data_IF_194852078109
#
_entry.id   IF_194852078109
#
_cell.length_a   1.000
_cell.length_b   1.000
_cell.length_c   1.000
_cell.angle_alpha   90.00
_cell.angle_beta   90.00
_cell.angle_gamma   90.00
#
_symmetry.space_group_name_H-M   'P 1'
#
loop_
_entity.id
_entity.type
_entity.pdbx_description
1 polymer ?
#
# COMPACT_ATOMS: atom_id res chain seq x y z
N UNK A 1 18.52 -20.43 8.08
CA UNK A 1 17.87 -19.72 9.19
C UNK A 1 16.94 -18.88 8.78
N UNK A 2 15.50 -19.86 8.69
CA UNK A 2 13.78 -19.40 8.52
C UNK A 2 13.82 -18.00 8.70
N UNK A 3 12.93 -17.15 8.64
CA UNK A 3 12.75 -16.12 8.50
C UNK A 3 11.28 -16.13 9.50
N UNK A 4 11.14 -15.55 9.84
CA UNK A 4 9.69 -15.48 10.44
C UNK A 4 9.25 -13.91 10.11
N UNK A 5 8.54 -13.77 8.74
CA UNK A 5 8.34 -12.21 8.44
C UNK A 5 7.32 -11.44 9.40
N UNK A 6 6.39 -12.05 10.05
CA UNK A 6 5.59 -11.19 10.70
C UNK A 6 6.28 -10.86 12.11
N UNK A 7 7.22 -11.68 12.45
CA UNK A 7 8.15 -11.07 13.38
C UNK A 7 9.23 -9.95 13.11
N UNK A 8 9.72 -10.10 11.84
CA UNK A 8 10.36 -8.98 11.40
C UNK A 8 9.21 -7.66 11.31
N UNK A 9 8.63 -7.51 10.57
CA UNK A 9 7.36 -6.57 10.41
C UNK A 9 6.72 -5.92 11.77
N UNK A 10 6.57 -6.45 13.08
CA UNK A 10 6.30 -6.35 14.18
C UNK A 10 7.41 -5.54 14.82
N UNK A 11 9.02 -6.09 14.52
CA UNK A 11 9.84 -5.13 14.78
C UNK A 11 10.27 -3.43 13.99
N UNK A 12 10.10 -3.97 13.01
CA UNK A 12 10.29 -2.88 12.11
C UNK A 12 8.65 -1.23 12.56
N UNK A 13 7.70 -2.04 12.88
CA UNK A 13 6.26 -1.04 13.44
C UNK A 13 6.88 -0.69 14.54
N UNK A 14 7.39 -1.11 15.72
CA UNK A 14 7.57 -0.98 17.07
C UNK A 14 8.16 0.55 16.80
N UNK A 15 9.57 0.51 15.47
CA UNK A 15 10.76 1.18 16.15
C UNK A 15 9.85 2.33 15.16
N UNK A 16 9.15 1.92 13.76
CA UNK A 16 8.56 3.01 13.10
C UNK A 16 7.66 3.78 13.90
N UNK A 17 7.20 3.37 14.67
CA UNK A 17 5.56 3.95 15.37
C UNK A 17 5.96 4.30 17.17
N UNK A 18 7.18 3.94 17.08
CA UNK A 18 7.25 4.88 18.75
C UNK A 18 8.45 5.85 17.55
N UNK A 19 8.97 6.01 17.01
CA UNK A 19 9.58 7.40 15.94
C UNK A 19 8.41 8.52 15.76
N UNK A 20 7.18 8.03 15.10
CA UNK A 20 6.40 8.67 15.13
C UNK A 20 5.50 9.46 16.26
N UNK A 21 5.51 8.39 17.31
CA UNK A 21 4.50 9.25 18.13
C UNK A 21 5.00 10.29 19.31
N UNK A 22 6.93 9.79 19.59
CA UNK A 22 7.75 10.65 19.29
C UNK A 22 7.90 11.86 19.31
N UNK A 23 7.80 12.17 17.50
CA UNK A 23 8.06 13.14 16.92
C UNK A 23 7.29 14.04 16.53
N UNK A 24 5.73 13.41 16.53
CA UNK A 24 4.61 14.04 16.20
C UNK A 24 3.43 14.40 17.13
N UNK A 25 3.80 15.30 18.07
CA UNK A 25 3.17 16.32 19.35
C UNK A 25 2.85 17.59 19.01
N UNK A 26 2.14 18.37 19.54
CA UNK A 26 1.91 19.19 19.14
C UNK A 26 0.38 20.48 19.82
N UNK A 27 -0.06 20.85 19.42
CA UNK A 27 -1.57 22.00 19.57
C UNK A 27 -2.13 22.21 18.29
N UNK A 28 -3.15 22.70 18.77
CA UNK A 28 -4.06 22.24 19.12
C UNK A 28 -4.13 20.46 19.45
N UNK A 29 -4.55 19.72 20.29
CA UNK A 29 -4.24 18.73 20.81
C UNK A 29 -5.25 17.75 20.24
N UNK A 30 -6.57 18.24 19.70
CA UNK A 30 -7.33 17.26 19.00
C UNK A 30 -7.07 17.36 17.78
N UNK A 31 -6.16 18.10 17.29
CA UNK A 31 -5.76 18.08 15.92
C UNK A 31 -4.40 17.11 15.70
N UNK A 32 -3.67 16.56 16.39
CA UNK A 32 -2.74 15.63 16.43
C UNK A 32 -3.39 14.70 17.02
N UNK A 33 -4.47 14.34 18.00
CA UNK A 33 -5.10 13.12 18.54
C UNK A 33 -6.07 12.36 17.04
N UNK A 34 -6.55 13.69 16.03
CA UNK A 34 -7.03 13.07 15.00
C UNK A 34 -5.36 12.46 14.15
N UNK A 35 -4.70 13.04 13.63
CA UNK A 35 -4.03 12.61 12.78
C UNK A 35 -3.13 11.46 13.39
N UNK A 36 -3.27 10.92 14.63
CA UNK A 36 -2.19 10.27 14.99
C UNK A 36 -3.29 8.57 15.07
N UNK A 37 -4.87 9.10 14.94
CA UNK A 37 -5.74 7.81 14.85
C UNK A 37 -5.48 6.77 14.80
N UNK A 38 -5.20 6.90 13.16
CA UNK A 38 -4.52 5.54 12.48
C UNK A 38 -3.35 5.21 13.10
N UNK A 39 -2.52 5.51 13.08
CA UNK A 39 -1.06 5.07 13.61
C UNK A 39 -1.55 4.54 15.00
N UNK A 40 -2.02 5.01 16.00
CA UNK A 40 -2.13 4.04 17.12
C UNK A 40 -3.23 2.55 16.70
N UNK A 41 -4.20 3.11 15.58
CA UNK A 41 -5.08 1.63 15.44
C UNK A 41 -3.94 0.58 14.74
N UNK A 42 -2.77 0.13 14.29
CA UNK A 42 -2.15 -0.41 13.85
C UNK A 42 -1.76 -0.81 12.70
N UNK A 43 -1.12 -1.40 11.84
CA UNK A 43 -1.03 -2.01 10.65
C UNK A 43 0.29 -2.75 10.60
N UNK A 44 0.48 -3.24 9.35
CA UNK A 44 1.46 -4.12 9.14
C UNK A 44 2.69 -3.02 8.91
N UNK A 45 2.87 -2.13 8.60
CA UNK A 45 3.97 -1.49 8.42
C UNK A 45 5.03 -1.86 7.27
N UNK A 46 4.20 -2.19 5.94
CA UNK A 46 5.16 -2.94 5.33
C UNK A 46 5.82 -1.70 4.47
N UNK A 47 5.50 -0.51 4.38
CA UNK A 47 6.09 0.24 3.30
C UNK A 47 7.26 1.10 4.39
N UNK A 48 7.49 0.85 5.75
CA UNK A 48 8.60 1.20 6.35
C UNK A 48 9.88 -0.07 6.47
N UNK A 49 9.03 -0.77 6.85
CA UNK A 49 9.65 -2.18 6.45
C UNK A 49 10.52 -2.38 5.55
N UNK A 50 10.12 -2.13 4.00
CA UNK A 50 10.52 -2.49 3.06
C UNK A 50 11.71 -0.82 3.39
N UNK A 51 11.91 -0.45 3.56
CA UNK A 51 12.62 0.81 3.30
C UNK A 51 13.84 0.34 4.62
N UNK A 52 13.43 0.28 5.74
CA UNK A 52 14.80 -0.44 6.52
C UNK A 52 15.28 -1.63 6.22
N UNK A 53 14.39 -2.74 5.80
CA UNK A 53 15.36 -4.09 4.90
C UNK A 53 15.90 -3.25 3.76
N UNK A 54 15.79 -2.60 2.99
CA UNK A 54 16.29 -2.28 2.14
C UNK A 54 17.89 -1.60 2.65
N UNK A 55 17.66 -0.40 3.36
CA UNK A 55 18.77 0.20 3.72
C UNK A 55 19.72 -0.91 4.81
N UNK A 56 19.17 -1.61 4.92
CA UNK A 56 20.06 -3.23 6.09
C UNK A 56 20.46 -3.86 5.36
N UNK A 57 20.04 -4.12 3.66
CA UNK A 57 20.53 -5.11 3.20
C UNK A 57 21.47 -4.43 2.25
N UNK A 58 21.83 -2.99 2.00
CA UNK A 58 22.41 -2.31 1.49
C UNK A 58 23.38 -1.67 2.22
N UNK A 59 23.74 -1.26 3.47
CA UNK A 59 24.54 -0.62 4.07
C UNK A 59 24.22 -0.96 5.85
N UNK A 60 24.14 -2.36 5.78
CA UNK A 60 23.92 -2.71 7.47
C UNK A 60 23.40 -1.87 8.54
N UNK A 61 23.45 -2.06 9.60
CA UNK A 61 22.63 -1.77 10.86
C UNK A 61 22.57 0.16 10.94
N UNK A 62 24.19 0.25 10.28
CA UNK A 62 23.67 1.87 10.63
C UNK A 62 23.35 2.90 9.47
N UNK A 63 22.94 1.68 8.03
CA UNK A 63 22.10 2.30 7.16
C UNK A 63 20.88 2.25 7.64
N UNK A 64 20.61 1.12 8.41
CA UNK A 64 18.84 1.20 8.47
C UNK A 64 18.49 2.20 9.66
N UNK A 65 19.35 2.55 10.82
CA UNK A 65 18.99 3.62 11.61
C UNK A 65 19.20 5.04 10.62
N UNK A 66 19.71 5.09 9.81
CA UNK A 66 19.52 6.49 8.71
C UNK A 66 18.38 6.17 8.36
N UNK A 67 17.73 5.37 7.84
CA UNK A 67 16.32 5.16 7.03
C UNK A 67 15.63 4.91 8.31
N UNK A 68 15.34 5.24 9.25
CA UNK A 68 13.82 5.32 10.14
C UNK A 68 13.75 6.78 9.60
N UNK A 69 13.87 7.92 10.00
CA UNK A 69 13.24 8.92 9.73
C UNK A 69 12.42 8.85 8.29
N UNK A 70 13.47 8.19 7.28
CA UNK A 70 13.14 8.15 6.16
C UNK A 70 11.25 6.83 5.95
N UNK A 71 11.37 5.98 6.66
CA UNK A 71 10.71 5.25 6.68
C UNK A 71 9.33 5.64 7.59
N UNK A 72 9.79 6.71 8.71
CA UNK A 72 8.19 7.01 9.36
C UNK A 72 7.93 8.34 8.20
N UNK A 73 8.47 8.74 7.42
CA UNK A 73 8.11 9.28 6.41
C UNK A 73 7.14 8.87 5.35
N UNK A 74 7.82 7.87 4.88
CA UNK A 74 6.69 7.13 3.85
C UNK A 74 4.99 6.40 4.51
N UNK A 75 5.53 6.23 6.02
CA UNK A 75 4.34 5.96 7.15
C UNK A 75 3.08 7.33 7.07
N UNK A 76 3.89 8.25 7.27
CA UNK A 76 2.78 9.60 7.79
C UNK A 76 2.31 9.90 6.60
N UNK A 77 2.84 9.93 5.33
CA UNK A 77 2.48 9.89 4.10
C UNK A 77 1.55 8.88 3.45
N UNK A 78 1.40 7.77 3.88
CA UNK A 78 0.97 6.77 3.38
C UNK A 78 -0.47 7.21 4.44
N UNK A 79 -0.81 7.20 5.72
CA UNK A 79 -1.86 7.68 6.33
C UNK A 79 -2.52 8.82 6.14
N UNK A 80 -1.74 9.86 5.91
CA UNK A 80 -2.35 10.92 5.31
C UNK A 80 -3.46 10.70 3.89
N UNK A 81 -2.94 9.77 2.81
CA UNK A 81 -3.67 9.36 1.36
C UNK A 81 -4.54 8.50 2.10
N UNK A 82 -4.60 7.55 3.27
CA UNK A 82 -5.74 6.81 4.14
C UNK A 82 -6.86 7.50 4.48
N UNK A 83 -6.25 8.84 5.14
CA UNK A 83 -7.36 9.44 5.85
C UNK A 83 -8.21 10.35 4.88
N UNK A 84 -7.89 10.70 3.93
CA UNK A 84 -8.51 11.72 2.98
C UNK A 84 -9.13 10.37 1.95
N UNK A 85 -8.89 9.55 1.40
CA UNK A 85 -9.17 8.51 0.92
C UNK A 85 -10.81 8.06 1.73
N UNK A 86 -10.34 7.93 2.63
CA UNK A 86 -11.26 7.72 3.36
C UNK A 86 -12.69 8.37 3.20
N UNK A 87 -12.34 9.92 3.16
CA UNK A 87 -13.44 10.64 3.39
C UNK A 87 -14.32 10.89 1.88
N UNK A 88 -13.19 10.83 0.95
CA UNK A 88 -13.55 10.55 -0.86
C UNK A 88 -14.54 9.34 -1.17
N UNK A 89 -14.08 8.34 -0.16
CA UNK A 89 -14.88 7.02 -0.12
C UNK A 89 -15.99 6.70 0.71
N UNK A 90 -16.19 7.59 1.56
CA UNK A 90 -17.31 7.84 2.38
C UNK A 90 -17.04 6.52 3.56
N UNK A 91 -16.13 5.81 3.31
CA UNK A 91 -15.81 4.54 4.58
C UNK A 91 -16.23 5.47 5.90
N UNK A 92 -16.69 4.37 6.74
CA UNK A 92 -17.10 4.22 7.95
C UNK A 92 -15.70 3.59 9.16
N UNK A 93 -14.98 2.86 8.26
CA UNK A 93 -14.25 2.17 9.37
C UNK A 93 -13.23 1.78 8.70
N UNK A 94 -12.12 1.89 9.32
CA UNK A 94 -10.35 1.43 8.76
C UNK A 94 -9.80 0.86 9.79
N UNK A 95 -9.25 -0.62 9.76
CA UNK A 95 -8.21 -0.72 10.78
C UNK A 95 -9.29 -1.54 11.94
N UNK A 96 -10.32 -1.74 11.86
CA UNK A 96 -11.40 -2.28 12.74
C UNK A 96 -11.31 -0.93 13.80
N UNK A 97 -11.11 0.01 13.23
CA UNK A 97 -11.91 1.39 14.17
C UNK A 97 -12.30 2.23 13.05
N UNK A 98 -13.24 3.38 13.94
CA UNK A 98 -14.42 4.04 13.07
C UNK A 98 -13.30 4.90 12.45
N UNK A 99 -13.49 5.23 11.17
CA UNK A 99 -12.34 6.31 10.44
C UNK A 99 -12.30 7.73 11.28
N UNK A 100 -11.76 8.47 10.56
CA UNK A 100 -11.24 9.78 11.44
C UNK A 100 -12.36 10.91 10.99
N UNK A 101 -12.82 10.47 9.98
CA UNK A 101 -13.97 11.69 9.08
C UNK A 101 -15.35 11.01 10.09
N UNK A 102 -14.86 10.19 10.42
CA UNK A 102 -16.61 9.50 11.46
C UNK A 102 -16.03 10.23 13.30
N UNK A 103 -15.67 10.12 13.39
CA UNK A 103 -14.87 10.84 14.87
C UNK A 103 -14.38 12.10 15.00
N UNK A 104 -13.87 12.86 13.86
CA UNK A 104 -14.18 14.28 13.94
C UNK A 104 -14.35 15.21 12.88
N UNK A 105 -15.15 14.57 11.92
CA UNK A 105 -15.58 15.17 11.23
C UNK A 105 -14.78 15.68 10.11
N UNK A 106 -15.04 15.82 9.26
CA UNK A 106 -14.71 15.79 7.57
C UNK A 106 -13.84 17.10 7.59
N UNK A 107 -14.07 18.53 8.34
CA UNK A 107 -12.99 19.38 8.35
C UNK A 107 -11.68 18.95 8.89
N UNK A 108 -11.44 18.30 10.34
CA UNK A 108 -11.01 17.63 10.73
C UNK A 108 -10.12 16.86 10.31
N UNK A 109 -10.72 15.42 9.73
CA UNK A 109 -9.94 15.03 9.14
C UNK A 109 -9.06 15.26 7.61
N UNK A 110 -9.88 16.14 7.01
CA UNK A 110 -8.35 17.59 6.16
C UNK A 110 -7.29 17.76 6.50
N UNK A 111 -7.80 18.27 7.61
CA UNK A 111 -6.41 18.73 8.58
C UNK A 111 -5.61 18.01 9.21
N UNK A 112 -5.77 17.05 9.76
CA UNK A 112 -5.18 15.97 10.05
C UNK A 112 -4.37 15.10 9.11
N UNK A 113 -4.62 14.92 8.00
CA UNK A 113 -3.83 14.05 6.66
C UNK A 113 -2.98 15.53 6.14
N UNK A 114 -3.28 17.31 6.10
CA UNK A 114 -2.36 17.70 5.86
C UNK A 114 -1.56 17.73 6.75
N UNK A 115 -1.82 17.65 8.25
CA UNK A 115 -0.35 17.65 9.29
C UNK A 115 0.20 16.80 8.62
N UNK A 116 -0.21 15.26 8.46
CA UNK A 116 0.84 14.41 8.41
C UNK A 116 1.73 14.42 7.13
N UNK A 117 1.06 14.76 5.75
CA UNK A 117 1.68 15.11 4.73
C UNK A 117 2.97 16.34 5.01
N UNK A 118 2.99 17.47 5.62
CA UNK A 118 3.62 18.05 6.19
C UNK A 118 4.58 17.38 7.30
N UNK A 119 4.54 16.75 8.22
CA UNK A 119 5.07 15.82 8.73
C UNK A 119 5.79 15.07 7.76
N UNK A 120 6.11 14.07 6.75
CA UNK A 120 6.50 13.40 5.78
C UNK A 120 7.92 14.56 5.24
N UNK A 121 7.65 15.66 4.62
CA UNK A 121 8.80 16.21 4.71
C UNK A 121 9.94 17.06 5.70
N UNK A 122 8.52 17.16 7.01
CA UNK A 122 9.85 17.25 8.02
C UNK A 122 10.69 16.28 8.24
N UNK A 123 10.03 15.35 8.33
CA UNK A 123 11.07 13.82 8.90
C UNK A 123 12.06 13.20 8.18
N UNK A 124 11.68 14.04 6.61
CA UNK A 124 12.97 13.81 5.66
C UNK A 124 14.23 15.33 5.89
N UNK A 125 13.85 16.37 6.29
CA UNK A 125 14.38 17.37 6.74
C UNK A 125 15.52 17.38 7.77
N UNK A 126 14.80 16.48 9.10
CA UNK A 126 14.98 16.19 10.29
C UNK A 126 16.37 14.79 10.08
N UNK A 127 16.10 14.29 8.92
CA UNK A 127 17.35 12.86 8.76
C UNK A 127 18.38 13.58 8.78
N UNK A 128 18.88 14.82 8.24
CA UNK A 128 20.26 15.10 8.44
C UNK A 128 20.62 15.07 9.86
N UNK A 129 19.86 15.29 10.89
CA UNK A 129 20.64 15.61 12.00
C UNK A 129 20.42 13.80 12.12
N UNK A 130 20.16 12.86 11.76
CA UNK A 130 20.12 11.42 12.09
C UNK A 130 21.42 10.99 11.20
N UNK A 131 21.94 12.11 10.79
CA UNK A 131 23.16 11.53 9.54
C UNK A 131 23.28 11.17 8.19
N UNK A 132 22.09 11.39 7.54
CA UNK A 132 21.71 11.41 6.33
C UNK A 132 22.41 12.72 5.99
N UNK A 133 23.58 12.61 4.71
CA UNK A 133 23.45 13.56 3.99
C UNK A 133 22.83 15.01 3.62
N UNK A 134 22.80 16.21 3.63
CA UNK A 134 21.89 16.81 2.48
C UNK A 134 21.82 16.58 1.42
N UNK A 135 22.48 15.97 0.70
CA UNK A 135 22.70 15.77 -0.70
C UNK A 135 21.32 14.52 -0.56
N UNK A 136 21.45 13.42 0.07
CA UNK A 136 20.97 12.54 0.07
C UNK A 136 19.24 12.36 0.93
N UNK A 137 19.50 13.94 1.14
CA UNK A 137 17.96 14.12 2.08
C UNK A 137 17.10 15.25 0.42
N UNK A 138 17.78 15.72 -0.14
CA UNK A 138 17.68 15.80 -1.42
C UNK A 138 17.16 15.07 -2.24
N UNK A 139 17.64 13.85 -2.37
CA UNK A 139 16.91 12.62 -2.83
C UNK A 139 15.99 12.59 -2.35
N UNK A 140 15.80 11.66 -1.08
CA UNK A 140 14.74 11.74 -0.25
C UNK A 140 13.48 12.21 -0.83
N UNK A 141 13.93 13.34 -0.63
CA UNK A 141 12.40 14.53 -1.10
C UNK A 141 12.22 14.28 -2.55
N UNK A 142 13.30 14.25 -3.50
CA UNK A 142 12.96 13.76 -4.89
C UNK A 142 11.96 12.41 -5.10
N UNK A 143 12.38 11.67 -4.42
CA UNK A 143 11.43 10.45 -4.31
C UNK A 143 10.02 10.44 -3.62
N UNK A 144 10.08 11.13 -2.82
CA UNK A 144 8.60 11.20 -2.05
C UNK A 144 8.10 11.92 -2.37
N UNK A 145 7.91 13.33 -3.44
CA UNK A 145 7.55 14.29 -3.87
C UNK A 145 6.94 13.30 -5.04
N UNK A 146 7.50 12.88 -6.20
CA UNK A 146 7.42 11.81 -7.11
C UNK A 146 6.25 10.92 -6.87
N UNK A 147 6.12 10.35 -5.67
CA UNK A 147 5.52 9.17 -5.15
C UNK A 147 4.43 10.30 -4.68
N UNK A 148 4.37 11.38 -4.15
CA UNK A 148 2.98 11.72 -3.79
C UNK A 148 2.13 11.94 -5.26
N UNK A 149 3.04 12.66 -6.27
CA UNK A 149 2.45 13.48 -7.48
C UNK A 149 2.12 11.70 -8.40
N UNK A 150 2.53 10.90 -7.85
CA UNK A 150 1.94 9.24 -8.47
C UNK A 150 0.61 9.24 -7.79
N UNK A 151 0.33 9.26 -6.84
CA UNK A 151 -0.49 8.65 -5.53
C UNK A 151 -2.01 9.80 -6.14
N UNK A 152 -1.76 10.74 -6.10
CA UNK A 152 -2.85 11.48 -6.36
C UNK A 152 -3.00 11.47 -8.04
N UNK A 153 -2.18 11.27 -9.04
CA UNK A 153 -2.94 10.74 -10.33
C UNK A 153 -3.78 9.26 -10.41
N UNK A 154 -3.36 8.55 -9.23
CA UNK A 154 -3.69 7.04 -9.11
C UNK A 154 -4.98 7.26 -8.53
N UNK A 155 -4.99 8.32 -7.99
CA UNK A 155 -6.29 8.48 -6.73
C UNK A 155 -7.44 8.81 -8.28
N UNK A 156 -7.32 9.68 -8.80
CA UNK A 156 -7.73 10.60 -9.60
C UNK A 156 -8.34 9.25 -11.12
N UNK A 157 -7.00 8.55 -10.99
CA UNK A 157 -7.41 7.59 -12.07
C UNK A 157 -9.38 6.56 -11.59
N UNK A 158 -8.93 6.43 -10.43
CA UNK A 158 -9.53 5.38 -9.93
C UNK A 158 -10.68 6.05 -9.54
N UNK A 159 -11.19 7.19 -9.45
CA UNK A 159 -12.58 8.28 -9.28
C UNK A 159 -12.91 8.08 -10.71
N UNK A 160 -11.78 8.62 -11.82
CA UNK A 160 -12.61 8.07 -13.27
C UNK A 160 -13.20 6.77 -14.10
N UNK A 161 -12.71 5.95 -13.11
CA UNK A 161 -12.69 4.30 -13.40
C UNK A 161 -14.53 4.14 -13.13
N UNK A 162 -14.47 4.89 -11.47
CA UNK A 162 -15.64 4.26 -10.75
C UNK A 162 -16.84 4.52 -12.25
N UNK A 163 -16.81 5.56 -13.00
CA UNK A 163 -17.67 6.14 -13.83
C UNK A 163 -17.73 5.54 -15.14
N UNK A 164 -17.15 4.29 -15.30
CA UNK A 164 -17.31 3.53 -16.89
C UNK A 164 -17.33 2.44 -16.84
N UNK A 165 -17.79 1.76 -17.90
CA UNK A 165 -17.81 0.25 -17.65
C UNK A 165 -16.61 -0.24 -18.77
N UNK A 166 -15.54 0.51 -19.28
CA UNK A 166 -14.62 0.26 -20.30
C UNK A 166 -13.10 0.68 -20.06
N UNK A 167 -12.95 -0.03 -18.66
CA UNK A 167 -11.65 -0.44 -18.53
C UNK A 167 -10.98 -1.03 -18.26
N UNK A 168 -9.81 -1.80 -19.34
CA UNK A 168 -9.24 -2.28 -19.71
C UNK A 168 -8.55 -3.19 -18.23
N UNK A 169 -7.60 -4.21 -18.08
CA UNK A 169 -6.85 -4.87 -17.56
C UNK A 169 -5.72 -3.71 -17.26
N UNK A 170 -5.15 -3.88 -18.29
CA UNK A 170 -3.75 -3.11 -18.39
C UNK A 170 -4.24 -1.92 -17.88
N UNK A 171 -5.33 -0.83 -18.06
CA UNK A 171 -5.35 0.47 -17.81
C UNK A 171 -6.31 0.56 -16.10
N UNK A 172 -6.39 -0.38 -15.24
CA UNK A 172 -6.61 -1.04 -14.10
C UNK A 172 -5.26 -0.97 -13.29
N UNK A 173 -4.72 -1.91 -14.11
CA UNK A 173 -2.90 -2.11 -13.57
C UNK A 173 -1.62 -0.79 -13.49
N UNK A 174 -2.14 0.19 -14.40
CA UNK A 174 -1.51 1.16 -14.13
C UNK A 174 -2.03 2.12 -13.32
N UNK A 175 -3.47 2.20 -12.94
CA UNK A 175 -3.71 2.82 -11.59
C UNK A 175 -3.30 2.14 -10.86
N UNK A 176 -3.31 0.87 -10.64
CA UNK A 176 -3.02 0.00 -9.49
C UNK A 176 -1.34 0.64 -9.28
N UNK A 177 -0.33 0.82 -10.06
CA UNK A 177 0.80 1.26 -10.14
C UNK A 177 0.70 2.58 -9.53
N UNK A 178 0.18 3.59 -9.92
CA UNK A 178 -0.12 4.89 -9.46
C UNK A 178 -0.39 5.18 -7.80
N UNK A 179 -1.07 4.10 -7.41
CA UNK A 179 -2.30 4.55 -6.38
C UNK A 179 -1.03 3.31 -5.29
N UNK A 180 -0.87 2.18 -5.65
CA UNK A 180 -0.26 1.88 -4.84
C UNK A 180 1.14 1.05 -4.49
N UNK A 181 1.39 1.17 -5.85
CA UNK A 181 3.13 0.70 -6.34
C UNK A 181 4.15 1.60 -6.19
N UNK A 182 3.62 3.08 -6.39
CA UNK A 182 4.57 4.37 -6.21
C UNK A 182 4.66 4.57 -4.81
N UNK A 183 3.79 4.06 -3.82
CA UNK A 183 4.75 4.01 -2.60
C UNK A 183 5.49 3.12 -2.21
N UNK A 184 5.14 2.02 -2.41
CA UNK A 184 6.37 0.91 -2.38
C UNK A 184 7.34 0.96 -3.40
N UNK A 185 7.19 1.44 -4.48
CA UNK A 185 8.77 2.46 -5.02
C UNK A 185 9.65 3.01 -4.46
N UNK A 186 8.69 4.12 -3.98
CA UNK A 186 9.04 5.12 -2.62
C UNK A 186 10.05 4.16 -1.48
N UNK A 187 9.35 3.18 -0.66
CA UNK A 187 10.02 2.80 -0.07
C UNK A 187 11.30 2.21 -0.28
N UNK A 188 11.29 1.95 -1.42
CA UNK A 188 12.46 0.70 -1.40
C UNK A 188 13.40 2.09 -1.72
N UNK A 189 13.02 2.89 -2.23
CA UNK A 189 13.75 3.94 -2.67
C UNK A 189 14.78 4.88 -1.78
N UNK A 190 13.74 4.92 -0.93
CA UNK A 190 14.19 5.60 0.18
C UNK A 190 15.55 5.05 0.95
N UNK A 191 15.12 3.74 0.79
CA UNK A 191 16.07 2.67 1.94
C UNK A 191 17.38 2.62 1.08
N UNK A 192 17.50 2.40 0.02
CA UNK A 192 18.80 2.54 -1.43
C UNK A 192 19.29 3.93 -0.79
N UNK A 193 18.44 4.99 -0.80
CA UNK A 193 19.26 6.27 -0.46
C UNK A 193 19.87 6.62 0.61
N UNK A 194 19.10 5.57 1.87
CA UNK A 194 19.73 6.01 3.22
C UNK A 194 21.46 5.02 3.20
N UNK A 195 21.13 3.94 2.42
CA UNK A 195 22.23 3.27 1.95
C UNK A 195 23.45 3.83 1.26
N UNK A 196 23.37 5.24 0.87
CA UNK A 196 24.10 5.64 -0.05
C UNK A 196 24.44 5.14 -0.94
N UNK A 197 23.37 3.96 -1.63
CA UNK A 197 23.40 3.46 -3.28
C UNK A 197 23.92 4.34 -4.29
N UNK A 198 24.50 3.48 -5.16
CA UNK A 198 24.80 4.03 -6.03
C UNK A 198 22.92 4.19 -7.08
N UNK A 199 22.94 5.35 -7.86
CA UNK A 199 21.70 5.60 -8.54
C UNK A 199 21.75 4.39 -9.19
N UNK A 200 22.13 3.44 -9.81
CA UNK A 200 21.58 2.14 -10.81
C UNK A 200 21.12 1.70 -10.11
N UNK A 201 21.76 0.96 -8.37
CA UNK A 201 20.90 0.41 -7.75
C UNK A 201 19.74 0.59 -6.60
N UNK A 202 19.64 1.99 -6.60
CA UNK A 202 18.07 3.00 -6.09
C UNK A 202 17.58 2.61 -7.24
N UNK A 203 17.27 2.85 -8.34
CA UNK A 203 16.36 2.34 -9.62
C UNK A 203 16.04 1.24 -9.81
N UNK A 204 16.83 0.26 -9.68
CA UNK A 204 16.48 -1.23 -9.35
C UNK A 204 15.38 -1.87 -8.13
N UNK A 205 16.05 -0.86 -6.78
CA UNK A 205 15.26 -1.47 -5.84
C UNK A 205 13.70 -0.81 -6.43
N UNK A 206 13.90 0.68 -6.81
CA UNK A 206 12.38 1.02 -7.43
C UNK A 206 11.85 0.03 -8.09
N UNK A 207 11.78 -0.77 -8.67
CA UNK A 207 11.55 -1.29 -9.89
C UNK A 207 10.92 -2.73 -8.95
N UNK A 208 11.49 -2.79 -7.79
CA UNK A 208 11.47 -4.24 -7.01
C UNK A 208 10.43 -3.64 -6.20
N UNK A 209 10.24 -2.56 -5.71
CA UNK A 209 9.35 -1.97 -4.91
C UNK A 209 7.44 -2.02 -5.69
N UNK A 210 7.99 -1.31 -7.13
CA UNK A 210 6.46 -1.25 -8.03
C UNK A 210 6.27 -2.28 -8.25
N UNK A 211 6.91 -3.18 -8.17
CA UNK A 211 6.40 -4.67 -9.07
C UNK A 211 5.43 -5.36 -7.69
N UNK A 212 6.39 -5.08 -6.35
CA UNK A 212 5.77 -5.73 -4.85
C UNK A 212 4.45 -5.07 -4.72
N UNK A 213 4.46 -3.56 -4.90
CA UNK A 213 3.44 -2.89 -4.88
C UNK A 213 1.80 -3.79 -5.43
N UNK A 214 2.46 -3.79 -6.80
CA UNK A 214 1.13 -4.05 -7.65
C UNK A 214 1.09 -5.86 -7.31
N UNK A 215 1.53 -6.49 -7.09
CA UNK A 215 1.40 -8.09 -6.53
C UNK A 215 0.67 -7.49 -5.29
N UNK A 216 0.98 -6.83 -4.54
CA UNK A 216 0.46 -6.51 -3.31
C UNK A 216 -1.04 -6.37 -3.12
N UNK A 217 -1.40 -5.43 -4.49
CA UNK A 217 -2.99 -5.30 -4.84
C UNK A 217 -3.72 -5.63 -5.44
N UNK A 218 -2.61 -6.73 -5.78
CA UNK A 218 -3.79 -7.98 -6.79
C UNK A 218 -4.14 -9.10 -5.58
N UNK A 219 -2.91 -8.91 -5.09
CA UNK A 219 -3.66 -10.07 -3.30
C UNK A 219 -4.86 -9.80 -2.91
N UNK A 220 -4.67 -8.05 -2.80
CA UNK A 220 -6.35 -7.10 -1.94
C UNK A 220 -7.41 -7.99 -2.67
N UNK A 221 -7.05 -7.63 -3.74
CA UNK A 221 -8.33 -7.72 -4.86
C UNK A 221 -8.91 -9.03 -4.85
N UNK A 222 -7.81 -9.95 -4.47
CA UNK A 222 -8.87 -11.37 -3.99
C UNK A 222 -9.55 -11.34 -2.76
N UNK A 223 -8.33 -11.05 -1.52
CA UNK A 223 -9.00 -11.03 -0.50
C UNK A 223 -10.53 -10.58 -0.37
N UNK A 224 -10.60 -9.39 -1.26
CA UNK A 224 -11.48 -8.43 -0.91
C UNK A 224 -13.06 -9.09 -1.34
N UNK A 225 -12.73 -10.12 -2.65
CA UNK A 225 -13.76 -10.92 -2.94
C UNK A 225 -14.40 -12.14 -1.96
N UNK A 226 -12.77 -12.37 -2.13
CA UNK A 226 -13.14 -14.36 -2.07
C UNK A 226 -12.03 -14.47 -0.53
N UNK A 227 -11.28 -13.54 0.16
CA UNK A 227 -11.22 -13.59 1.07
C UNK A 227 -11.78 -14.34 2.83
N UNK A 228 -10.90 -15.24 3.52
CA UNK A 228 -11.99 -15.42 5.08
C UNK A 228 -12.27 -14.24 6.02
N UNK A 229 -13.87 -14.16 5.92
CA UNK A 229 -13.97 -13.12 7.05
C UNK A 229 -13.68 -13.07 8.17
N UNK A 230 -13.27 -14.32 8.78
CA UNK A 230 -13.04 -14.50 10.09
C UNK A 230 -11.08 -14.30 9.68
N UNK A 231 -10.30 -14.03 8.96
CA UNK A 231 -9.67 -13.69 8.59
C UNK A 231 -8.85 -12.34 8.49
N UNK A 232 -9.67 -12.28 7.74
CA UNK A 232 -9.81 -10.52 7.02
C UNK A 232 -10.83 -9.53 7.59
N UNK A 233 -11.29 -9.33 8.39
CA UNK A 233 -12.44 -8.85 9.51
C UNK A 233 -13.14 -8.01 8.53
N UNK A 234 -13.51 -8.96 7.49
CA UNK A 234 -14.50 -7.91 6.54
C UNK A 234 -15.89 -8.85 6.13
N UNK A 235 -16.80 -8.34 5.77
CA UNK A 235 -18.14 -9.54 5.42
C UNK A 235 -17.44 -10.09 4.04
N UNK A 236 -18.47 -10.92 3.76
CA UNK A 236 -17.81 -12.02 2.54
C UNK A 236 -18.48 -11.05 1.63
N UNK A 237 -17.71 -11.36 0.71
CA UNK A 237 -17.78 -10.44 -1.06
C UNK A 237 -17.83 -8.69 -0.45
N UNK A 238 -17.04 -8.81 0.34
CA UNK A 238 -17.18 -7.32 0.10
C UNK A 238 -16.83 -5.95 -0.75
N UNK A 239 -15.96 -6.26 -1.01
CA UNK A 239 -16.17 -5.67 -2.42
C UNK A 239 -16.74 -5.75 -3.55
N UNK A 240 -17.87 -6.97 -3.28
CA UNK A 240 -19.48 -6.70 -4.37
C UNK A 240 -20.14 -5.90 -3.43
N UNK A 241 -20.26 -6.28 -2.18
CA UNK A 241 -21.62 -5.26 -1.59
C UNK A 241 -21.17 -3.64 -2.14
N UNK A 242 -19.82 -3.61 -2.11
CA UNK A 242 -19.54 -2.19 -2.23
C UNK A 242 -19.67 -1.69 -3.32
N UNK A 243 -19.33 -2.82 -4.68
CA UNK A 243 -19.58 -2.21 -5.69
C UNK A 243 -18.31 -1.41 -6.45
N UNK A 244 -17.30 -2.25 -5.62
CA UNK A 244 -15.78 -2.03 -5.79
C UNK A 244 -15.36 -2.81 -7.50
N UNK A 245 -14.79 -1.96 -8.60
CA UNK A 245 -14.74 -2.35 -9.41
C UNK A 245 -13.08 -2.91 -9.57
N UNK A 246 -12.78 -3.96 -8.85
CA UNK A 246 -11.45 -4.67 -8.77
C UNK A 246 -11.07 -5.35 -10.28
N UNK A 247 -9.84 -5.64 -10.47
CA UNK A 247 -9.24 -6.09 -11.22
C UNK A 247 -10.36 -7.66 -11.29
N UNK A 248 -10.62 -8.21 -10.21
CA UNK A 248 -11.43 -9.68 -10.26
C UNK A 248 -13.01 -9.03 -11.53
N UNK A 249 -13.55 -8.20 -10.98
CA UNK A 249 -14.72 -7.30 -11.73
C UNK A 249 -14.58 -6.74 -12.98
N UNK A 250 -13.09 -6.18 -13.32
CA UNK A 250 -12.62 -5.82 -14.84
C UNK A 250 -12.81 -6.98 -15.38
N UNK A 251 -12.22 -8.59 -15.31
CA UNK A 251 -11.73 -9.08 -15.77
C UNK A 251 -12.96 -9.69 -16.03
N UNK A 252 -13.44 -9.96 -15.22
CA UNK A 252 -14.73 -11.00 -15.04
C UNK A 252 -16.00 -9.82 -16.64
N UNK A 253 -15.94 -8.50 -16.19
CA UNK A 253 -16.84 -7.78 -17.10
C UNK A 253 -16.33 -7.94 -18.76
N UNK A 254 -15.11 -8.26 -18.99
CA UNK A 254 -14.28 -8.14 -20.41
C UNK A 254 -15.01 -9.89 -20.94
N UNK A 255 -15.10 -10.64 -19.84
CA UNK A 255 -15.36 -12.09 -20.60
C UNK A 255 -16.99 -12.25 -20.52
N UNK A 256 -17.63 -11.83 -19.61
CA UNK A 256 -19.08 -12.12 -19.51
C UNK A 256 -19.93 -11.49 -20.74
N UNK A 257 -21.10 -12.34 -20.97
CA UNK A 257 -21.94 -11.44 -22.39
C UNK A 257 -23.58 -11.59 -21.89
N UNK A 258 -24.37 -10.77 -22.16
CA UNK A 258 -25.64 -10.82 -22.40
C UNK A 258 -26.34 -10.52 -20.65
N UNK A 259 -27.06 -11.53 -20.52
CA UNK A 259 -28.11 -11.31 -19.60
C UNK A 259 -26.70 -11.39 -17.71
N UNK A 260 -25.93 -12.20 -18.21
CA UNK A 260 -24.94 -12.52 -17.20
C UNK A 260 -24.11 -11.42 -16.71
N UNK A 261 -23.50 -11.01 -17.81
CA UNK A 261 -22.96 -9.33 -17.69
C UNK A 261 -23.49 -8.45 -16.79
N UNK A 262 -25.41 -8.21 -17.75
CA UNK A 262 -25.80 -7.05 -17.11
C UNK A 262 -25.96 -7.29 -15.50
N UNK A 263 -25.85 -8.55 -15.25
CA UNK A 263 -26.31 -8.86 -14.02
C UNK A 263 -24.97 -8.59 -12.95
N UNK A 264 -23.81 -8.97 -13.49
CA UNK A 264 -22.81 -8.30 -12.63
C UNK A 264 -22.30 -6.34 -12.54
N UNK A 265 -22.90 -6.28 -14.20
CA UNK A 265 -23.10 -4.70 -13.89
C UNK A 265 -23.91 -3.82 -13.29
N UNK A 266 -25.18 -4.25 -12.51
CA UNK A 266 -26.39 -4.14 -12.01
C UNK A 266 -25.72 -4.21 -10.40
N UNK A 267 -24.81 -5.47 -10.33
CA UNK A 267 -24.72 -5.98 -8.99
C UNK A 267 -23.43 -4.75 -8.40
N UNK A 268 -22.78 -4.23 -9.67
CA UNK A 268 -21.27 -3.47 -9.10
C UNK A 268 -22.08 -2.29 -8.98
N UNK A 269 -23.19 -1.99 -9.08
CA UNK A 269 -23.86 -0.17 -9.02
C UNK A 269 -23.80 -0.10 -7.36
N UNK A 270 -23.08 0.54 -6.74
CA UNK A 270 -23.12 1.02 -5.19
C UNK A 270 -24.80 1.30 -4.70
N UNK A 271 -25.31 1.58 -4.87
CA UNK A 271 -26.71 2.16 -4.93
C UNK A 271 -27.76 0.57 -5.05
N UNK A 272 -26.96 -0.12 -5.56
CA UNK A 272 -27.90 -1.07 -5.67
C UNK A 272 -28.13 -1.99 -4.14
N UNK A 273 -29.40 -2.50 -4.01
CA UNK A 273 -29.32 -3.07 -2.61
C UNK A 273 -29.20 -4.67 -3.08
N UNK A 274 -28.15 -5.44 -2.52
CA UNK A 274 -27.46 -6.53 -2.73
C UNK A 274 -28.05 -7.58 -1.50
N UNK A 275 -29.24 -8.73 -2.30
CA UNK A 275 -28.86 -10.09 -0.88
C UNK A 275 -27.64 -10.73 -0.97
N UNK A 276 -27.75 -11.56 0.18
CA UNK A 276 -26.32 -12.38 0.18
C UNK A 276 -26.01 -13.41 -1.54
N UNK A 277 -27.59 -13.85 -1.02
CA UNK A 277 -27.99 -14.82 -2.93
C UNK A 277 -27.28 -13.76 -4.03
N UNK A 278 -27.71 -12.85 -3.95
CA UNK A 278 -27.26 -11.98 -5.18
C UNK A 278 -25.62 -11.99 -5.34
N UNK A 279 -24.89 -11.57 -4.30
CA UNK A 279 -23.26 -11.68 -4.15
C UNK A 279 -22.93 -12.76 -4.41
N UNK A 280 -23.23 -14.06 -3.60
CA UNK A 280 -23.11 -15.11 -4.02
C UNK A 280 -23.37 -15.66 -5.43
N UNK A 281 -23.87 -15.47 -6.19
CA UNK A 281 -24.41 -15.48 -7.54
C UNK A 281 -23.31 -14.60 -8.32
N UNK A 282 -23.09 -13.44 -7.86
CA UNK A 282 -22.10 -12.63 -8.50
C UNK A 282 -20.96 -13.45 -8.58
N UNK A 283 -20.41 -13.76 -7.36
CA UNK A 283 -18.77 -14.13 -7.57
C UNK A 283 -18.82 -15.48 -7.83
N UNK A 284 -19.96 -16.56 -8.06
CA UNK A 284 -20.09 -17.41 -9.01
C UNK A 284 -19.47 -17.26 -9.99
N UNK A 285 -20.26 -16.21 -11.09
CA UNK A 285 -20.24 -15.63 -12.48
C UNK A 285 -18.19 -15.10 -12.42
N UNK A 286 -18.12 -14.86 -11.47
CA UNK A 286 -16.63 -13.63 -11.69
C UNK A 286 -15.93 -14.97 -11.61
N UNK A 287 -15.97 -16.36 -10.56
CA UNK A 287 -15.39 -17.42 -10.60
C UNK A 287 -15.29 -18.06 -12.20
N UNK A 288 -16.01 -18.35 -12.24
CA UNK A 288 -16.50 -19.13 -13.94
C UNK A 288 -15.85 -18.22 -14.74
N UNK A 289 -15.89 -17.01 -14.82
CA UNK A 289 -15.00 -16.11 -16.00
C UNK A 289 -13.29 -16.72 -16.11
N UNK A 290 -12.54 -17.12 -15.01
CA UNK A 290 -11.41 -17.69 -14.79
C UNK A 290 -10.68 -16.62 -13.93
N UNK A 291 -11.34 -15.48 -13.84
CA UNK A 291 -11.22 -14.00 -13.10
C UNK A 291 -9.94 -14.20 -11.74
N UNK A 292 -10.30 -15.36 -11.17
CA UNK A 292 -9.55 -15.83 -9.63
C UNK A 292 -8.18 -16.43 -10.03
N UNK A 293 -8.02 -17.16 -11.56
CA UNK A 293 -7.06 -17.79 -11.77
C UNK A 293 -6.05 -16.34 -12.30
N UNK A 294 -6.78 -15.97 -13.32
CA UNK A 294 -6.00 -14.60 -13.75
C UNK A 294 -5.25 -13.89 -12.48
N UNK A 295 -5.98 -13.60 -11.33
CA UNK A 295 -5.20 -12.97 -10.58
C UNK A 295 -4.50 -13.30 -9.66
N UNK A 296 -4.09 -14.99 -9.27
CA UNK A 296 -2.99 -15.38 -8.67
C UNK A 296 -2.02 -15.76 -9.97
N UNK A 297 -2.03 -15.49 -10.87
CA UNK A 297 -1.34 -15.82 -11.71
C UNK A 297 -0.30 -14.47 -12.18
N UNK A 298 -1.41 -13.38 -12.11
CA UNK A 298 -0.03 -12.00 -12.38
C UNK A 298 0.14 -11.42 -11.05
N UNK A 299 -0.22 -11.93 -9.70
CA UNK A 299 0.21 -11.77 -8.89
C UNK A 299 1.82 -12.64 -8.88
N UNK A 300 1.83 -13.37 -8.71
CA UNK A 300 3.05 -14.34 -8.65
C UNK A 300 3.64 -13.97 -9.96
N UNK A 301 3.23 -13.46 -11.43
CA UNK A 301 4.46 -12.87 -12.07
C UNK A 301 5.02 -11.93 -11.50
N UNK A 302 4.02 -10.80 -10.67
CA UNK A 302 5.01 -9.42 -10.46
C UNK A 302 5.81 -10.08 -9.28
N UNK A 303 5.41 -11.22 -8.39
CA UNK A 303 6.25 -10.94 -7.42
C UNK A 303 7.81 -11.85 -7.77
N UNK A 304 7.52 -12.23 -8.65
CA UNK A 304 8.71 -13.09 -9.11
C UNK A 304 9.84 -12.24 -9.48
N UNK A 305 9.12 -11.74 -10.27
CA UNK A 305 10.15 -10.41 -10.69
C UNK A 305 10.83 -9.87 -9.95
N UNK A 306 9.62 -8.99 -8.96
CA UNK A 306 10.36 -8.51 -7.84
C UNK A 306 11.46 -8.78 -7.03
N UNK A 307 11.42 -10.54 -7.27
CA UNK A 307 12.46 -11.30 -6.73
C UNK A 307 13.90 -11.38 -7.66
N UNK A 308 13.38 -11.65 -8.90
CA UNK A 308 14.78 -11.70 -9.64
C UNK A 308 15.20 -10.41 -9.35
N UNK A 309 15.05 -9.25 -9.26
CA UNK A 309 15.83 -8.16 -8.78
C UNK A 309 16.38 -7.91 -7.58
N UNK A 310 16.10 -8.51 -6.87
CA UNK A 310 16.84 -8.64 -5.47
C UNK A 310 17.56 -9.69 -5.56
N UNK A 311 17.49 -10.70 -6.18
CA UNK A 311 18.18 -11.49 -6.73
C UNK A 311 19.54 -11.51 -7.79
N UNK A 312 19.47 -10.22 -8.30
CA UNK A 312 20.52 -10.10 -9.46
C UNK A 312 21.28 -8.46 -9.01
N UNK A 313 21.50 -8.38 -7.35
CA UNK A 313 21.94 -7.49 -6.41
C UNK A 313 23.29 -7.77 -6.34
N UNK A 314 24.03 -7.26 -6.26
CA UNK A 314 25.84 -8.02 -6.38
C UNK A 314 26.21 -6.91 -5.12
N UNK A 315 25.92 -6.62 -4.77
CA UNK A 315 26.74 -5.88 -3.86
C UNK A 315 26.05 -5.44 -1.97
N UNK A 316 25.35 -6.74 -2.04
CA UNK A 316 24.72 -6.88 -0.28
C UNK A 316 25.52 -6.72 0.44
N UNK A 317 25.39 -6.42 1.66
CA UNK A 317 26.18 -6.09 2.55
C UNK A 317 25.97 -7.31 3.69
N UNK A 318 24.43 -7.12 4.23
CA UNK A 318 23.45 -8.16 4.65
C UNK A 318 22.62 -9.08 4.02
N UNK A 319 23.17 -10.24 3.82
CA UNK A 319 21.93 -11.41 2.99
C UNK A 319 21.24 -11.69 3.60
N UNK A 320 20.83 -11.66 5.15
CA UNK A 320 19.97 -11.67 6.02
C UNK A 320 18.62 -10.33 6.02
N UNK A 321 18.78 -9.74 5.79
CA UNK A 321 18.16 -8.69 5.13
C UNK A 321 17.59 -8.93 3.83
N UNK A 322 18.16 -9.60 3.12
CA UNK A 322 17.87 -9.56 1.78
C UNK A 322 16.87 -10.74 1.41
N UNK A 323 17.13 -12.02 2.63
CA UNK A 323 16.66 -13.17 2.41
C UNK A 323 14.91 -12.86 3.07
N UNK A 324 15.35 -11.71 4.07
CA UNK A 324 13.73 -11.47 4.20
C UNK A 324 13.03 -10.47 3.39
N UNK A 325 13.32 -9.88 2.59
CA UNK A 325 12.76 -9.00 1.22
C UNK A 325 12.52 -10.41 0.95
N UNK A 326 12.67 -11.11 0.23
CA UNK A 326 12.50 -12.24 -0.27
C UNK A 326 11.09 -13.08 0.03
N UNK A 327 11.52 -13.21 1.33
CA UNK A 327 10.10 -13.67 2.16
C UNK A 327 9.12 -12.77 2.52
N UNK A 328 9.48 -11.57 2.59
CA UNK A 328 8.20 -10.44 2.62
C UNK A 328 7.57 -10.24 1.24
N UNK A 329 7.95 -10.56 -0.01
CA UNK A 329 7.83 -10.49 -1.31
C UNK A 329 6.62 -11.55 -1.47
N UNK A 330 7.33 -13.61 -1.13
CA UNK A 330 6.34 -14.26 -1.13
C UNK A 330 4.62 -14.00 -0.17
N UNK A 331 5.58 -12.85 1.09
CA UNK A 331 4.28 -13.04 1.93
C UNK A 331 3.02 -12.43 1.18
N UNK A 332 3.32 -11.00 0.55
CA UNK A 332 2.51 -10.18 0.09
C UNK A 332 1.28 -10.99 -1.23
N UNK A 333 1.95 -12.23 -1.67
CA UNK A 333 0.87 -12.79 -2.77
C UNK A 333 0.39 -13.94 -1.77
N UNK A 334 0.97 -14.42 -0.84
CA UNK A 334 0.05 -15.53 -0.09
C UNK A 334 -0.55 -15.20 1.38
N UNK A 335 -0.36 -14.26 1.54
CA UNK A 335 -1.05 -13.55 3.35
C UNK A 335 -2.70 -13.93 3.11
N UNK A 336 -3.28 -14.03 3.67
CA UNK A 336 -4.70 -14.28 4.05
C UNK A 336 -5.12 -13.25 4.80
N UNK A 337 -4.85 -12.56 4.90
CA UNK A 337 -5.72 -10.87 5.53
C UNK A 337 -4.51 -9.70 5.33
#
# INVERSE_FOLDING_TARGET
VKVDIELVLVKYARLVDHFILEHLSGTPESLYQAALHLVKAGGKRLRPAIAMLVANMLGGIEAESRALPLAAAIEVSHTFTLIHDDIMDRDDYRRGVPTVHKLWGESWAILAGDLLHAYAYKFIVSSVDXGLSKSXAHEAMKVLTTAGIKVSRGQAYDLLFEKTLDVTVADYLDMVYHKTGAMMEASAKLGAVAARAESEVVELLGQYGSLLGVAFQVRDDYLGMFGDPEKTGKPIYSDLRRGKKTLLAIYALSKLKGEEREFLVKLLDPXTPKSLEDLERGAMLVKETGAVDEALRLSRVYADRAKEILLSLRNVVNEDAGEALLVLTEYAITRDR
#
